data_IF_673221953545
#
_entry.id   IF_673221953545
#
_cell.length_a   1.000
_cell.length_b   1.000
_cell.length_c   1.000
_cell.angle_alpha   90.00
_cell.angle_beta   90.00
_cell.angle_gamma   90.00
#
_symmetry.space_group_name_H-M   'P 1'
#
loop_
_entity.id
_entity.type
_entity.pdbx_description
1 polymer ?
#
# COMPACT_ATOMS: atom_id res chain seq x y z
N UNK A 1 15.95 -2.30 -6.08
CA UNK A 1 14.62 -2.63 -5.88
C UNK A 1 13.72 -2.16 -6.09
N UNK A 2 12.44 -2.99 -7.17
CA UNK A 2 11.57 -2.12 -7.40
C UNK A 2 10.03 -2.72 -6.82
N UNK A 3 9.71 -1.30 -6.11
CA UNK A 3 8.28 -1.29 -4.89
C UNK A 3 6.98 -1.31 -6.15
N UNK A 4 6.20 -2.05 -6.37
CA UNK A 4 4.87 -1.37 -7.33
C UNK A 4 3.46 -1.73 -6.23
N UNK A 5 2.34 -1.23 -6.61
CA UNK A 5 1.27 -1.49 -5.91
C UNK A 5 -0.12 -1.42 -6.76
N UNK A 6 -0.97 -2.53 -6.75
CA UNK A 6 -1.77 -3.10 -7.57
C UNK A 6 -3.06 -3.61 -6.61
N UNK A 7 -4.45 -2.73 -7.30
CA UNK A 7 -5.56 -3.45 -6.50
C UNK A 7 -6.04 -4.40 -6.61
N UNK A 8 -6.49 -5.43 -5.15
CA UNK A 8 -7.06 -6.38 -5.39
C UNK A 8 -8.55 -6.34 -5.48
N UNK A 9 -8.81 -7.44 -6.77
CA UNK A 9 -10.29 -7.58 -6.67
C UNK A 9 -10.66 -8.53 -5.95
N UNK A 10 -10.92 -8.05 -4.67
CA UNK A 10 -12.41 -8.65 -4.02
C UNK A 10 -13.50 -8.09 -4.41
N UNK A 11 -14.68 -9.47 -4.30
CA UNK A 11 -15.75 -9.07 -4.77
C UNK A 11 -16.45 -7.95 -4.26
N UNK A 12 -16.39 -6.42 -4.44
CA UNK A 12 -16.36 -5.13 -3.58
C UNK A 12 -17.91 -5.09 -3.44
N UNK A 13 -18.31 -5.00 -1.79
CA UNK A 13 -19.18 -4.63 -1.22
C UNK A 13 -19.44 -3.31 -1.79
N UNK A 14 -20.84 -2.81 -1.57
CA UNK A 14 -20.72 -1.46 -2.45
C UNK A 14 -20.04 -0.04 -1.30
N UNK A 15 -19.97 -0.22 0.35
CA UNK A 15 -18.65 0.12 0.82
C UNK A 15 -17.79 -0.36 1.48
N UNK A 16 -17.27 -1.14 1.09
CA UNK A 16 -15.91 -2.00 1.43
C UNK A 16 -14.86 -1.22 1.07
N UNK A 17 -13.63 -1.09 1.83
CA UNK A 17 -12.25 -0.83 1.73
C UNK A 17 -11.96 -1.33 0.55
N UNK A 18 -11.53 0.23 -0.12
CA UNK A 18 -10.12 -0.14 -1.08
C UNK A 18 -9.03 -1.34 -0.33
N UNK A 19 -8.32 -2.11 -1.57
CA UNK A 19 -7.16 -2.79 -1.15
C UNK A 19 -6.11 -2.74 -2.08
N UNK A 20 -5.28 -3.31 -1.60
CA UNK A 20 -4.09 -2.56 -2.74
C UNK A 20 -2.83 -3.90 -2.26
N UNK A 21 -2.34 -4.54 -2.61
CA UNK A 21 -1.17 -5.18 -2.67
C UNK A 21 -0.29 -4.52 -2.98
N UNK A 22 1.12 -4.66 -2.33
CA UNK A 22 2.51 -3.96 -2.32
C UNK A 22 3.70 -4.86 -2.35
N UNK A 23 4.29 -5.51 -3.59
CA UNK A 23 5.08 -5.90 -3.94
C UNK A 23 6.43 -5.67 -4.93
N UNK A 24 7.33 -5.91 -3.66
CA UNK A 24 8.74 -5.86 -3.89
C UNK A 24 9.41 -6.80 -4.73
N UNK A 25 9.95 -6.58 -6.19
CA UNK A 25 10.48 -7.56 -7.22
C UNK A 25 9.65 -8.58 -7.74
N UNK A 26 7.96 -7.99 -7.79
CA UNK A 26 7.28 -9.71 -7.89
C UNK A 26 6.57 -10.37 -6.31
N UNK A 27 6.73 -10.27 -5.52
CA UNK A 27 6.50 -10.70 -4.15
C UNK A 27 6.11 -9.76 -3.57
N UNK A 28 4.47 -10.62 -2.80
CA UNK A 28 4.07 -9.60 -2.25
C UNK A 28 4.42 -9.46 -0.95
N UNK A 29 4.83 -8.15 -0.22
CA UNK A 29 5.40 -7.68 1.05
C UNK A 29 4.16 -7.24 1.83
N UNK A 30 3.35 -6.44 1.53
CA UNK A 30 2.20 -5.80 2.74
C UNK A 30 0.82 -6.02 1.49
N UNK A 31 0.05 -5.57 2.35
CA UNK A 31 -1.39 -4.96 2.03
C UNK A 31 -1.58 -3.22 2.57
N UNK A 32 -1.90 -2.32 1.32
CA UNK A 32 -2.32 -1.11 1.79
C UNK A 32 -3.75 -1.17 1.64
N UNK A 33 -4.69 -0.33 2.33
CA UNK A 33 -5.84 -0.04 2.34
C UNK A 33 -6.24 1.47 2.91
N UNK A 34 -7.51 1.54 2.45
CA UNK A 34 -8.02 2.77 2.93
C UNK A 34 -9.95 2.63 2.56
N UNK A 35 -10.97 3.51 3.59
CA UNK A 35 -11.81 3.62 3.48
C UNK A 35 -12.54 3.89 2.79
N UNK A 36 -13.65 4.15 1.95
CA UNK A 36 -14.24 4.37 0.60
C UNK A 36 -14.30 5.97 0.45
N UNK A 37 -13.64 6.96 2.12
CA UNK A 37 -13.54 8.68 1.29
C UNK A 37 -12.04 8.87 1.48
N UNK A 38 -10.99 7.58 1.80
CA UNK A 38 -9.97 7.89 2.06
C UNK A 38 -8.93 8.68 3.19
N UNK A 39 -10.42 8.58 4.62
CA UNK A 39 -10.30 9.72 5.47
C UNK A 39 -9.14 8.14 6.57
N UNK A 40 -9.33 6.91 6.61
CA UNK A 40 -9.40 6.34 7.33
C UNK A 40 -8.09 5.20 5.89
N UNK A 41 -7.01 5.01 6.68
CA UNK A 41 -5.96 3.56 6.00
C UNK A 41 -4.94 3.42 7.15
N UNK A 42 -4.64 1.97 6.32
CA UNK A 42 -3.71 1.13 7.19
C UNK A 42 -2.72 0.67 6.24
N UNK A 43 -1.86 -0.31 6.83
CA UNK A 43 -1.02 -1.23 6.40
C UNK A 43 -0.70 -2.37 6.84
N UNK A 44 -1.05 -3.38 6.34
CA UNK A 44 -0.65 -5.14 7.03
C UNK A 44 0.67 -5.31 6.07
N UNK A 45 1.70 -5.50 6.98
CA UNK A 45 2.76 -6.92 6.47
C UNK A 45 2.93 -7.81 6.29
N UNK A 46 3.03 -8.62 5.54
CA UNK A 46 3.16 -10.69 5.59
C UNK A 46 3.28 -11.16 6.68
N UNK A 47 4.64 -10.44 7.22
CA UNK A 47 5.49 -10.85 8.86
C UNK A 47 3.99 -10.35 9.95
N UNK A 48 3.12 -10.02 9.99
CA UNK A 48 1.89 -9.57 10.80
C UNK A 48 1.86 -8.35 11.14
N UNK A 49 3.28 -7.40 11.14
CA UNK A 49 3.37 -6.07 11.32
C UNK A 49 2.15 -4.93 10.66
N UNK A 50 1.33 -4.61 11.54
CA UNK A 50 0.36 -3.64 10.95
C UNK A 50 0.67 -2.18 11.76
N UNK A 51 0.27 -1.35 10.97
CA UNK A 51 0.04 0.38 11.06
C UNK A 51 -0.82 1.00 10.98
N UNK A 52 -1.64 1.55 11.40
CA UNK A 52 -2.59 2.59 10.97
C UNK A 52 -2.42 4.01 10.57
N UNK A 53 -2.49 4.62 9.33
CA UNK A 53 -2.26 6.19 8.94
C UNK A 53 -0.42 5.66 8.83
N UNK A 54 0.31 5.38 8.20
CA UNK A 54 1.66 4.79 8.00
C UNK A 54 2.71 5.91 7.61
N UNK A 55 2.12 6.80 6.33
CA UNK A 55 2.37 8.11 6.29
C UNK A 55 1.42 9.42 6.21
N UNK A 56 0.46 9.18 7.06
CA UNK A 56 -0.59 10.42 7.03
C UNK A 56 -1.42 10.04 5.77
N UNK A 57 -1.88 11.09 5.45
CA UNK A 57 -3.29 10.35 4.20
C UNK A 57 -3.10 9.67 3.40
N UNK A 58 -4.17 9.33 2.57
CA UNK A 58 -4.19 8.22 1.39
C UNK A 58 -3.12 9.01 0.38
N UNK A 59 -3.12 9.73 -0.04
CA UNK A 59 -2.81 10.71 -0.82
C UNK A 59 -1.20 10.96 -0.51
N UNK A 60 -0.68 10.83 1.11
CA UNK A 60 0.65 10.84 0.77
C UNK A 60 1.19 9.12 0.93
N UNK A 61 -0.02 8.17 0.57
CA UNK A 61 0.90 6.91 0.58
C UNK A 61 0.95 6.50 -0.87
N UNK A 62 -0.72 6.38 -1.57
CA UNK A 62 -0.61 6.50 -2.95
C UNK A 62 -0.30 7.14 -4.00
N UNK A 63 -0.19 7.24 -5.43
CA UNK A 63 -0.24 8.51 -6.39
C UNK A 63 -0.93 7.84 -7.42
N UNK A 64 -1.20 8.52 -8.30
CA UNK A 64 -1.95 8.45 -9.71
C UNK A 64 -3.41 7.57 -9.85
N UNK A 65 -3.70 6.57 -10.62
CA UNK A 65 -5.18 6.53 -10.21
C UNK A 65 -5.70 6.65 -11.34
N UNK A 66 -6.80 6.04 -12.11
CA UNK A 66 -7.81 7.02 -13.24
C UNK A 66 -7.32 6.76 -14.29
N UNK A 67 -6.71 8.01 -15.01
CA UNK A 67 -5.91 7.30 -16.33
C UNK A 67 -4.48 7.40 -15.93
N UNK A 68 -3.99 7.31 -15.08
CA UNK A 68 -2.23 7.19 -14.68
C UNK A 68 -2.09 6.11 -14.06
N UNK A 69 -1.39 5.62 -14.21
CA UNK A 69 -0.93 4.58 -13.72
C UNK A 69 -0.81 4.41 -11.85
N UNK A 70 -1.04 3.63 -11.51
CA UNK A 70 -1.03 3.64 -9.71
C UNK A 70 0.14 3.33 -9.06
N UNK A 71 0.86 4.48 -8.74
CA UNK A 71 2.16 4.00 -8.05
C UNK A 71 2.09 4.40 -6.23
N UNK A 72 3.54 4.34 -5.59
CA UNK A 72 3.80 4.73 -4.42
C UNK A 72 4.37 5.87 -4.48
N UNK A 73 4.18 6.91 -2.96
CA UNK A 73 4.56 7.92 -3.54
C UNK A 73 5.66 7.80 -2.59
N UNK A 74 6.77 8.47 -2.63
CA UNK A 74 8.53 8.70 -2.60
C UNK A 74 8.52 8.68 -0.58
N UNK A 75 7.18 9.32 0.02
CA UNK A 75 7.40 8.49 1.64
C UNK A 75 7.04 7.68 1.84
N UNK A 76 5.86 7.25 1.04
CA UNK A 76 5.13 5.84 1.31
C UNK A 76 6.60 4.26 0.92
N UNK A 77 7.84 4.53 -0.04
CA UNK A 77 8.78 4.18 -0.69
C UNK A 77 9.61 4.14 0.62
N UNK A 78 9.66 5.41 1.41
CA UNK A 78 10.77 5.60 2.51
C UNK A 78 10.55 4.87 3.59
N UNK A 79 8.84 4.58 4.09
CA UNK A 79 8.59 4.01 4.92
C UNK A 79 8.24 2.91 4.85
N UNK A 80 8.23 1.99 3.57
CA UNK A 80 8.19 0.40 3.74
C UNK A 80 9.62 -0.01 3.39
N UNK A 81 10.85 0.84 2.97
CA UNK A 81 12.21 0.33 3.21
C UNK A 81 12.40 0.33 4.91
N UNK A 82 12.06 1.23 5.72
CA UNK A 82 12.58 1.31 7.01
C UNK A 82 11.62 0.07 7.87
N UNK A 83 10.85 -0.50 7.04
CA UNK A 83 9.58 -1.20 8.16
C UNK A 83 10.22 -2.99 7.39
N UNK A 84 10.46 -2.87 6.36
CA UNK A 84 10.69 -4.22 5.68
C UNK A 84 12.36 -3.84 4.81
N UNK A 85 13.13 -3.51 5.31
CA UNK A 85 14.73 -3.79 4.83
C UNK A 85 14.85 -5.32 4.14
N UNK A 86 14.96 -5.20 3.13
CA UNK A 86 15.50 -6.24 2.13
C UNK A 86 17.11 -6.46 2.73
N UNK A 87 17.12 -7.77 3.51
CA UNK A 87 18.19 -8.39 3.94
C UNK A 87 19.05 -8.61 2.77
N UNK A 88 20.17 -7.66 2.09
CA UNK A 88 21.28 -7.88 1.16
C UNK A 88 21.90 -9.02 1.65
N UNK A 89 21.91 -10.04 1.27
CA UNK A 89 21.96 -11.19 1.18
C UNK A 89 23.45 -10.83 0.16
#
# INVERSE_FOLDING_TARGET
MALTIKHIEKTRESFGDYRYGIYQDGQLIAYFWHDYRGDENGIEFVNGVSEYEPVGRTCDFISGGGPQPLALSDRAIAYINMKWPTNSA
#
